data_IF_079245167157
#
_entry.id   IF_079245167157
#
_cell.length_a   1.000
_cell.length_b   1.000
_cell.length_c   1.000
_cell.angle_alpha   90.00
_cell.angle_beta   90.00
_cell.angle_gamma   90.00
#
_symmetry.space_group_name_H-M   'P 1'
#
loop_
_entity.id
_entity.type
_entity.pdbx_description
1 polymer ?
#
# COMPACT_ATOMS: atom_id res chain seq x y z
N UNK A 1 -17.90 13.51 -1.95
CA UNK A 1 -17.45 12.14 -2.91
C UNK A 1 -18.90 11.71 -2.92
N UNK A 2 -19.74 11.37 -4.49
CA UNK A 2 -20.65 10.77 -4.64
C UNK A 2 -20.43 9.22 -5.15
N UNK A 3 -20.32 8.69 -4.26
CA UNK A 3 -20.01 6.93 -4.31
C UNK A 3 -21.21 6.38 -5.26
N UNK A 4 -20.32 5.78 -6.10
CA UNK A 4 -21.66 5.06 -6.97
C UNK A 4 -21.36 3.41 -6.40
N UNK A 5 -22.83 3.36 -5.78
CA UNK A 5 -22.06 1.82 -5.23
C UNK A 5 -22.81 0.62 -6.09
N UNK A 6 -22.48 1.02 -7.56
CA UNK A 6 -22.60 -0.07 -8.49
C UNK A 6 -22.17 -1.20 -8.30
N UNK A 7 -21.07 -1.62 -7.04
CA UNK A 7 -20.37 -2.48 -7.32
C UNK A 7 -20.26 -2.60 -5.95
N UNK A 8 -20.95 -2.33 -4.80
CA UNK A 8 -20.66 -2.45 -3.13
C UNK A 8 -19.60 -1.23 -3.10
N UNK A 9 -19.22 -1.66 -1.60
CA UNK A 9 -18.14 -0.95 -0.88
C UNK A 9 -16.79 -1.53 -1.24
N UNK A 10 -16.15 -1.32 -2.12
CA UNK A 10 -14.55 -1.85 -2.62
C UNK A 10 -13.84 -1.58 -1.61
N UNK A 11 -12.94 -2.25 -0.89
CA UNK A 11 -11.61 -1.80 0.18
C UNK A 11 -10.53 -2.49 -0.31
N UNK A 12 -9.70 -2.91 0.54
CA UNK A 12 -8.30 -3.15 0.17
C UNK A 12 -8.49 -4.76 0.20
N UNK A 13 -8.82 -5.40 -1.31
CA UNK A 13 -9.92 -6.57 -1.18
C UNK A 13 -8.50 -7.68 -1.05
N UNK A 14 -9.12 -8.63 -0.05
CA UNK A 14 -8.35 -9.66 0.11
C UNK A 14 -7.54 -9.12 0.94
N UNK A 15 -7.38 -7.45 1.75
CA UNK A 15 -6.71 -7.29 2.66
C UNK A 15 -7.43 -8.23 4.14
N UNK A 16 -6.11 -8.60 5.02
CA UNK A 16 -6.87 -9.70 6.03
C UNK A 16 -7.44 -8.63 7.67
N UNK A 17 -7.10 -7.65 6.88
CA UNK A 17 -7.95 -6.89 8.29
C UNK A 17 -8.62 -5.04 7.71
N UNK A 18 -9.41 -6.10 6.42
CA UNK A 18 -10.26 -4.76 5.84
C UNK A 18 -11.27 -4.38 6.39
N UNK A 19 -12.10 -5.25 7.49
CA UNK A 19 -13.26 -4.96 8.05
C UNK A 19 -12.79 -3.78 8.96
N UNK A 20 -11.50 -4.01 9.47
CA UNK A 20 -11.07 -2.76 10.37
C UNK A 20 -10.50 -1.39 9.85
N UNK A 21 -10.69 -1.24 8.33
CA UNK A 21 -10.25 -0.20 7.39
C UNK A 21 -11.97 0.50 7.91
N UNK A 22 -11.53 2.02 6.99
CA UNK A 22 -12.15 3.02 6.56
C UNK A 22 -11.98 3.18 4.68
N UNK A 23 -13.01 2.66 4.62
CA UNK A 23 -12.83 2.40 2.99
C UNK A 23 -12.79 3.87 2.59
N UNK A 24 -13.53 4.83 3.00
CA UNK A 24 -13.69 6.13 2.96
C UNK A 24 -12.09 6.94 2.77
N UNK A 25 -11.30 6.34 3.57
CA UNK A 25 -9.98 6.95 4.19
C UNK A 25 -9.38 6.83 2.62
N UNK A 26 -9.51 5.28 1.64
CA UNK A 26 -8.67 4.90 0.99
C UNK A 26 -9.41 5.55 -0.41
N UNK A 27 -10.31 5.83 -0.93
CA UNK A 27 -11.22 6.50 -1.67
C UNK A 27 -10.73 7.90 -1.91
N UNK A 28 -10.32 8.69 -0.56
CA UNK A 28 -10.04 9.86 -0.47
C UNK A 28 -8.50 9.90 -0.67
N UNK A 29 -7.60 8.89 -0.52
CA UNK A 29 -6.29 9.31 -0.63
C UNK A 29 -5.74 8.78 -1.98
N UNK A 30 -6.84 7.71 -3.15
CA UNK A 30 -6.89 7.86 -4.30
C UNK A 30 -6.86 9.07 -5.08
N UNK A 31 -8.21 9.71 -4.13
CA UNK A 31 -8.86 11.15 -5.15
C UNK A 31 -7.96 11.66 -5.05
N UNK A 32 -6.74 12.14 -4.01
CA UNK A 32 -5.99 13.13 -3.73
C UNK A 32 -4.62 13.05 -4.92
N UNK A 33 -4.17 11.28 -4.86
CA UNK A 33 -3.69 11.14 -6.21
C UNK A 33 -3.71 11.53 -7.31
N UNK A 34 -4.90 10.73 -7.74
CA UNK A 34 -5.12 11.13 -9.33
C UNK A 34 -5.32 12.74 -9.34
N UNK A 35 -5.74 13.35 -8.10
CA UNK A 35 -5.71 15.05 -8.38
C UNK A 35 -4.26 15.69 -8.44
N UNK A 36 -3.35 14.67 -8.04
CA UNK A 36 -1.99 14.96 -8.23
C UNK A 36 -1.21 15.18 -9.71
N UNK A 37 -1.79 14.05 -10.44
CA UNK A 37 -1.71 13.00 -11.55
C UNK A 37 -2.53 14.06 -12.30
N UNK A 38 -3.44 14.40 -12.50
CA UNK A 38 -4.29 15.50 -13.25
C UNK A 38 -3.81 16.77 -13.42
N UNK A 39 -3.26 17.39 -12.44
CA UNK A 39 -2.43 18.73 -12.22
C UNK A 39 -0.81 18.51 -13.47
N UNK A 40 -0.52 17.71 -13.28
CA UNK A 40 0.88 17.21 -13.90
C UNK A 40 0.26 16.64 -15.36
N UNK A 41 -0.55 16.85 -15.51
CA UNK A 41 -1.05 16.29 -17.38
C UNK A 41 -1.70 17.39 -17.80
N UNK A 42 -2.54 18.09 -17.17
CA UNK A 42 -2.96 19.48 -17.31
C UNK A 42 -1.69 20.58 -17.37
N UNK A 43 -0.97 20.58 -16.99
CA UNK A 43 0.60 21.35 -17.16
C UNK A 43 1.10 20.79 -18.26
N UNK A 44 1.46 19.63 -18.60
CA UNK A 44 2.37 18.93 -19.65
C UNK A 44 1.46 19.63 -20.78
N UNK A 45 0.01 19.33 -20.97
CA UNK A 45 -0.61 19.71 -21.85
C UNK A 45 -0.84 21.33 -22.33
N UNK A 46 -0.54 22.41 -21.53
CA UNK A 46 -0.30 23.43 -21.29
C UNK A 46 -1.89 23.78 -21.11
N UNK A 47 -2.69 23.03 -20.53
CA UNK A 47 -4.05 23.73 -20.02
C UNK A 47 -4.02 23.99 -18.21
N UNK A 48 -3.51 25.43 -18.55
CA UNK A 48 -3.28 26.33 -17.74
C UNK A 48 -4.76 26.18 -16.57
N UNK A 49 -5.93 26.56 -17.18
CA UNK A 49 -7.09 26.36 -16.38
C UNK A 49 -7.38 25.69 -15.26
N UNK A 50 -7.07 24.23 -15.98
CA UNK A 50 -7.25 23.40 -15.23
C UNK A 50 -6.25 22.92 -14.12
N UNK A 51 -4.52 22.65 -14.90
CA UNK A 51 -3.67 22.93 -13.93
C UNK A 51 -3.95 23.68 -12.78
N UNK A 52 -4.75 24.93 -12.86
CA UNK A 52 -4.44 25.79 -11.47
C UNK A 52 -5.82 24.75 -10.51
N UNK A 53 -7.11 24.45 -11.31
CA UNK A 53 -8.24 23.60 -10.60
C UNK A 53 -7.66 22.53 -10.04
N UNK A 54 -6.82 21.67 -10.79
CA UNK A 54 -6.74 20.40 -9.96
C UNK A 54 -5.78 20.66 -8.78
N UNK A 55 -4.54 21.69 -8.63
CA UNK A 55 -3.48 22.29 -7.49
C UNK A 55 -4.72 22.26 -6.52
N UNK A 56 -5.63 23.89 -6.48
CA UNK A 56 -6.50 24.24 -5.60
C UNK A 56 -7.12 22.83 -5.16
N UNK A 57 -7.83 22.30 -5.96
CA UNK A 57 -8.48 20.73 -5.01
C UNK A 57 -7.72 19.50 -4.40
N UNK A 58 -6.63 19.53 -5.22
CA UNK A 58 -5.43 18.80 -4.06
C UNK A 58 -5.04 19.20 -3.20
N UNK A 59 -5.01 20.94 -2.94
CA UNK A 59 -4.42 21.23 -1.77
C UNK A 59 -5.88 21.06 -0.68
N UNK A 60 -6.98 21.32 -1.15
CA UNK A 60 -8.04 21.42 -0.48
C UNK A 60 -8.47 20.00 -0.02
N UNK A 61 -8.03 18.65 -0.27
CA UNK A 61 -8.35 17.58 -0.26
C UNK A 61 -7.53 17.00 0.70
N UNK A 62 -6.14 17.29 0.28
CA UNK A 62 -5.02 16.70 1.32
C UNK A 62 -5.19 17.61 2.90
N UNK A 63 -5.50 18.67 2.63
CA UNK A 63 -5.67 19.93 4.21
C UNK A 63 -7.08 18.63 4.56
N UNK A 64 -8.38 18.39 4.44
CA UNK A 64 -9.56 17.83 4.44
C UNK A 64 -8.75 16.46 5.03
N UNK A 65 -8.14 15.66 4.22
CA UNK A 65 -7.54 14.26 4.49
C UNK A 65 -6.74 14.17 5.99
N UNK A 66 -6.02 15.00 6.42
CA UNK A 66 -4.93 15.26 7.68
C UNK A 66 -6.10 15.77 8.65
N UNK A 67 -7.05 16.41 8.54
CA UNK A 67 -8.13 17.29 9.25
C UNK A 67 -9.31 16.00 9.97
N UNK A 68 -9.41 14.68 8.65
CA UNK A 68 -10.34 13.76 8.77
C UNK A 68 -9.81 12.75 9.71
N UNK A 69 -8.43 12.42 8.85
CA UNK A 69 -8.36 11.19 8.97
C UNK A 69 -6.81 10.45 9.78
N UNK A 70 -6.19 11.28 10.18
CA UNK A 70 -4.93 11.52 11.22
C UNK A 70 -5.32 12.14 12.38
N UNK A 71 -4.95 11.48 13.48
CA UNK A 71 -4.66 12.11 15.03
C UNK A 71 -3.74 13.19 14.55
N UNK A 72 -3.92 14.35 15.69
CA UNK A 72 -3.00 14.73 15.51
C UNK A 72 -1.49 14.47 16.66
N UNK A 73 -2.41 13.98 17.59
CA UNK A 73 -1.13 13.82 18.77
C UNK A 73 -0.50 12.59 18.82
N UNK A 74 -0.39 11.69 18.23
CA UNK A 74 -0.06 10.61 17.48
C UNK A 74 0.09 9.88 16.37
N UNK A 75 -0.23 10.72 15.52
CA UNK A 75 -0.06 10.18 13.95
C UNK A 75 -0.77 8.96 13.71
N UNK A 76 -1.82 8.67 14.54
CA UNK A 76 -2.57 7.25 13.91
C UNK A 76 -3.93 8.14 13.27
N UNK A 77 -3.91 6.62 12.03
CA UNK A 77 -5.47 6.80 11.08
C UNK A 77 -6.58 6.22 12.25
N UNK A 78 -6.89 7.29 12.28
CA UNK A 78 -9.01 7.45 12.83
C UNK A 78 -10.19 7.27 11.57
N UNK A 79 -11.13 6.51 12.10
CA UNK A 79 -12.45 6.42 11.58
C UNK A 79 -13.18 7.96 11.42
N UNK A 80 -13.24 8.33 9.79
CA UNK A 80 -14.08 9.81 9.73
C UNK A 80 -15.44 10.06 10.08
N UNK A 81 -15.84 10.85 10.25
CA UNK A 81 -17.57 11.30 10.57
C UNK A 81 -18.47 10.37 9.53
N UNK A 82 -18.02 9.98 8.84
CA UNK A 82 -19.18 8.89 8.05
C UNK A 82 -19.59 7.94 8.51
N UNK A 83 -18.82 7.11 9.42
CA UNK A 83 -18.96 6.01 10.33
C UNK A 83 -19.22 6.72 12.00
N UNK A 84 -20.75 7.24 12.04
CA UNK A 84 -20.38 7.88 13.39
C UNK A 84 -20.44 7.11 14.70
N UNK A 85 -20.89 5.51 14.91
CA UNK A 85 -20.51 4.86 16.29
C UNK A 85 -18.57 4.64 16.15
N UNK A 86 -17.93 4.67 15.07
CA UNK A 86 -16.53 4.67 15.26
C UNK A 86 -15.93 5.89 14.87
N UNK A 87 -16.61 7.24 15.10
CA UNK A 87 -16.10 8.05 14.59
C UNK A 87 -14.72 8.70 15.56
N UNK A 88 -13.58 9.30 14.97
CA UNK A 88 -12.30 9.11 15.89
C UNK A 88 -11.61 7.77 16.58
N UNK A 89 -12.09 6.58 16.38
CA UNK A 89 -11.47 5.63 16.93
C UNK A 89 -10.01 5.01 15.76
N UNK A 90 -9.13 4.82 16.43
CA UNK A 90 -8.13 4.39 15.50
C UNK A 90 -8.17 3.52 14.38
N UNK A 91 -8.24 3.28 13.65
CA UNK A 91 -7.90 1.90 12.36
C UNK A 91 -6.53 1.69 12.60
N UNK A 92 -5.52 1.98 12.61
CA UNK A 92 -4.06 1.23 13.03
C UNK A 92 -3.65 0.15 12.66
N UNK A 93 -3.85 0.03 10.56
CA UNK A 93 -3.54 -1.27 10.09
C UNK A 93 -2.45 -0.62 9.20
N UNK A 94 -2.20 -1.70 8.45
CA UNK A 94 -1.12 -1.15 7.48
C UNK A 94 -1.57 -0.41 6.30
N UNK A 95 -2.60 -1.08 5.70
CA UNK A 95 -3.06 0.05 4.79
C UNK A 95 -3.35 1.12 4.60
N UNK A 96 -4.32 1.56 6.40
CA UNK A 96 -4.63 3.01 5.96
C UNK A 96 -3.27 4.14 6.21
N UNK A 97 -1.92 3.37 6.98
CA UNK A 97 -0.71 3.85 6.83
C UNK A 97 -0.22 4.21 5.16
N UNK A 98 -0.68 3.01 4.30
CA UNK A 98 0.85 2.74 3.68
C UNK A 98 0.02 3.93 2.13
N UNK A 99 -1.18 3.87 1.54
CA UNK A 99 -1.82 4.79 1.06
C UNK A 99 -1.24 6.54 1.11
N UNK A 100 -1.56 6.70 1.73
CA UNK A 100 -1.14 8.67 2.68
C UNK A 100 0.06 8.73 2.86
N UNK A 101 1.15 8.11 3.02
CA UNK A 101 2.45 7.83 3.06
C UNK A 101 3.17 7.84 1.76
N UNK A 102 2.70 7.50 0.65
CA UNK A 102 3.66 6.90 -0.77
C UNK A 102 2.73 7.75 -1.38
N UNK A 103 1.71 8.47 -1.18
CA UNK A 103 1.17 9.46 -2.18
C UNK A 103 1.54 11.32 -1.93
N UNK A 104 2.45 10.91 -0.54
CA UNK A 104 2.92 12.04 0.32
C UNK A 104 1.71 12.90 0.66
N UNK A 105 0.55 12.04 1.17
CA UNK A 105 -0.25 13.34 1.54
C UNK A 105 -0.40 13.67 2.76
N UNK A 106 -0.02 12.78 4.21
CA UNK A 106 0.44 13.47 4.94
C UNK A 106 1.24 14.75 5.40
N UNK A 107 0.98 15.37 6.26
CA UNK A 107 1.75 16.71 6.62
C UNK A 107 2.96 16.33 7.30
N UNK A 108 3.98 17.08 7.04
CA UNK A 108 5.15 17.09 7.59
C UNK A 108 5.12 16.61 9.00
N UNK A 109 4.51 17.43 9.92
CA UNK A 109 4.43 17.50 11.18
C UNK A 109 4.16 15.98 11.84
N UNK A 110 3.44 15.44 10.85
CA UNK A 110 2.47 14.00 11.14
C UNK A 110 3.58 12.99 10.38
N UNK A 111 4.38 13.36 9.73
CA UNK A 111 4.75 12.14 8.45
C UNK A 111 5.45 11.27 9.73
N UNK A 112 6.60 11.57 10.76
CA UNK A 112 7.63 10.79 11.27
C UNK A 112 6.60 9.76 12.34
N UNK A 113 5.63 10.48 12.91
CA UNK A 113 4.56 9.73 14.16
C UNK A 113 3.79 8.43 13.25
N UNK A 114 3.15 9.19 11.75
CA UNK A 114 2.94 7.79 11.09
C UNK A 114 3.48 7.14 10.52
N UNK A 115 5.27 7.34 9.99
CA UNK A 115 5.50 6.79 9.64
C UNK A 115 5.78 5.45 10.78
N UNK A 116 6.28 5.72 12.01
CA UNK A 116 6.32 5.30 12.86
C UNK A 116 5.28 3.96 13.38
N UNK A 117 3.78 4.71 13.26
CA UNK A 117 2.77 3.63 13.10
C UNK A 117 2.75 2.43 12.35
N UNK A 118 3.58 3.02 11.03
CA UNK A 118 3.30 1.89 9.93
C UNK A 118 4.07 0.70 10.22
N UNK A 119 5.29 1.12 10.73
CA UNK A 119 6.56 0.17 11.12
C UNK A 119 5.97 -0.99 12.04
N UNK A 120 5.12 -0.36 13.24
CA UNK A 120 4.71 -1.14 14.30
C UNK A 120 3.40 -1.61 13.87
N UNK A 121 2.92 -1.47 13.00
CA UNK A 121 1.49 -2.70 12.47
C UNK A 121 2.61 -3.59 11.48
N UNK A 122 3.38 -3.53 11.09
CA UNK A 122 4.58 -4.44 10.20
C UNK A 122 5.26 -5.51 11.49
N UNK A 123 5.87 -4.72 12.36
CA UNK A 123 6.65 -5.29 13.17
C UNK A 123 6.20 -6.20 14.60
N UNK A 124 4.78 -5.55 14.89
CA UNK A 124 4.19 -6.45 15.77
C UNK A 124 3.48 -8.13 15.03
N UNK A 125 2.61 -8.69 15.61
CA UNK A 125 1.78 -9.68 15.77
C UNK A 125 0.70 -9.21 15.26
N UNK A 126 -0.24 -9.61 14.45
CA UNK A 126 -1.59 -8.97 14.07
C UNK A 126 -2.28 -10.21 14.16
N UNK A 127 -3.55 -9.86 14.04
CA UNK A 127 -5.40 -10.75 14.01
C UNK A 127 -6.22 -10.29 12.88
N UNK A 128 -6.13 -11.06 12.02
CA UNK A 128 -6.84 -11.24 10.79
C UNK A 128 -8.36 -10.94 11.23
N UNK A 129 -9.19 -10.35 10.37
CA UNK A 129 -10.73 -10.06 10.76
C UNK A 129 -11.57 -11.45 11.04
N UNK A 130 -10.73 -12.50 10.76
CA UNK A 130 -11.66 -13.74 11.37
C UNK A 130 -10.96 -14.94 12.37
N UNK A 131 -9.97 -13.62 13.42
CA UNK A 131 -9.25 -13.64 14.40
C UNK A 131 -8.39 -14.77 14.04
N UNK A 132 -7.72 -15.22 13.06
CA UNK A 132 -6.43 -16.05 13.07
C UNK A 132 -4.75 -14.82 13.45
N UNK A 133 -4.41 -15.51 14.24
CA UNK A 133 -3.05 -14.62 14.75
C UNK A 133 -2.02 -14.78 13.74
N UNK A 134 -1.46 -13.69 12.99
CA UNK A 134 0.04 -13.61 12.03
C UNK A 134 0.89 -12.73 13.07
N UNK A 135 2.31 -13.50 12.42
CA UNK A 135 3.95 -13.61 12.81
C UNK A 135 3.92 -12.15 12.34
N UNK A 136 4.55 -11.33 13.47
CA UNK A 136 5.47 -10.16 12.84
C UNK A 136 6.04 -10.27 11.29
N UNK A 137 6.30 -9.08 10.68
CA UNK A 137 6.23 -8.71 9.09
C UNK A 137 5.72 -9.74 8.05
N UNK A 138 4.60 -9.85 8.99
CA UNK A 138 3.13 -10.18 7.71
C UNK A 138 2.76 -9.46 6.75
N UNK A 139 2.49 -9.49 5.72
CA UNK A 139 1.53 -8.83 4.61
C UNK A 139 -0.06 -8.71 4.99
N UNK A 140 -0.40 -8.12 5.62
CA UNK A 140 -1.61 -7.86 6.22
C UNK A 140 -2.77 -7.10 5.07
N UNK A 141 -2.01 -6.43 4.14
CA UNK A 141 -2.72 -5.76 3.04
C UNK A 141 -3.08 -6.27 1.92
N UNK A 142 -4.34 -5.77 1.37
CA UNK A 142 -4.66 -6.48 0.19
C UNK A 142 -4.23 -6.01 -1.21
N UNK A 143 -4.93 -5.98 -2.44
CA UNK A 143 -4.77 -6.16 -3.35
C UNK A 143 -3.95 -4.27 -3.50
N UNK A 144 -4.85 -3.30 -2.63
CA UNK A 144 -4.25 -1.76 -2.84
C UNK A 144 -3.10 -1.41 -2.15
N UNK A 145 -3.17 -2.12 -0.62
CA UNK A 145 -2.24 -1.80 -0.45
C UNK A 145 -0.98 -2.31 -0.40
N UNK A 146 -0.57 -3.60 -1.02
CA UNK A 146 0.36 -4.46 -1.32
C UNK A 146 1.22 -3.73 -2.30
N UNK A 147 0.20 -2.81 -3.48
CA UNK A 147 1.04 -2.17 -4.78
C UNK A 147 1.72 -0.84 -4.09
N UNK A 148 1.44 -0.43 -2.78
CA UNK A 148 2.10 0.47 -2.42
C UNK A 148 2.89 0.91 -1.18
N UNK A 149 3.14 -0.51 -0.69
CA UNK A 149 3.70 -0.71 0.93
C UNK A 149 4.97 -0.61 0.52
N UNK A 150 6.07 -1.03 -0.31
CA UNK A 150 7.38 -1.37 -0.90
C UNK A 150 7.84 0.30 -0.89
N UNK A 151 7.15 1.03 -1.59
CA UNK A 151 7.24 2.68 -1.94
C UNK A 151 6.94 3.20 -0.96
N UNK A 152 5.98 3.05 0.23
CA UNK A 152 5.68 3.61 1.37
C UNK A 152 6.92 3.73 2.53
N UNK A 153 7.66 1.71 2.34
CA UNK A 153 8.68 2.39 2.95
C UNK A 153 9.91 2.84 2.62
N UNK A 154 10.18 2.28 1.53
CA UNK A 154 11.74 2.81 0.82
C UNK A 154 11.61 4.13 0.76
N UNK A 155 10.70 5.04 0.49
CA UNK A 155 10.89 6.59 0.07
C UNK A 155 10.97 7.24 1.44
N UNK A 156 10.53 6.16 2.53
CA UNK A 156 10.40 7.24 3.77
C UNK A 156 12.27 6.46 4.69
N UNK A 157 13.22 5.50 3.64
CA UNK A 157 14.33 5.09 4.33
C UNK A 157 14.14 3.77 5.21
N UNK A 158 13.39 3.30 5.18
CA UNK A 158 13.15 1.76 5.59
C UNK A 158 12.71 0.60 4.42
N UNK A 159 13.60 0.78 3.46
CA UNK A 159 13.79 -0.32 2.85
C UNK A 159 14.48 -1.78 3.43
N UNK A 160 15.02 -1.61 4.88
CA UNK A 160 15.35 -3.35 5.19
C UNK A 160 13.77 -3.92 5.42
N UNK A 161 12.94 -3.29 5.94
CA UNK A 161 11.73 -3.60 6.74
C UNK A 161 11.16 -4.23 5.40
N UNK A 162 11.21 -3.38 4.17
CA UNK A 162 10.71 -3.91 2.88
C UNK A 162 11.41 -4.94 2.34
N UNK A 163 12.18 -5.15 2.56
CA UNK A 163 13.25 -6.43 2.46
C UNK A 163 13.30 -8.41 3.34
N UNK A 164 12.28 -7.03 4.43
CA UNK A 164 11.55 -8.41 5.90
C UNK A 164 10.10 -8.79 5.35
N UNK A 165 9.47 -7.53 5.06
CA UNK A 165 8.16 -8.36 4.01
C UNK A 165 8.62 -9.44 3.09
N UNK A 166 9.07 -9.21 2.10
CA UNK A 166 10.17 -10.23 0.79
C UNK A 166 9.89 -11.78 1.41
N UNK A 167 11.02 -11.14 2.27
CA UNK A 167 11.40 -12.20 2.76
C UNK A 167 10.90 -13.48 3.97
N UNK A 168 9.72 -12.70 4.18
CA UNK A 168 9.25 -13.49 5.04
C UNK A 168 8.04 -14.79 4.82
N UNK A 169 8.45 -16.25 5.43
CA UNK A 169 7.84 -17.39 4.67
C UNK A 169 6.53 -17.63 5.21
N UNK A 170 6.67 -17.21 6.29
CA UNK A 170 5.40 -17.64 7.46
C UNK A 170 3.77 -17.11 6.60
N UNK A 171 2.89 -17.47 6.50
CA UNK A 171 1.45 -16.83 6.29
C UNK A 171 1.07 -15.46 7.05
N UNK A 172 0.80 -14.30 6.31
CA UNK A 172 0.77 -14.12 5.04
C UNK A 172 1.97 -13.23 4.55
N UNK A 173 2.33 -14.24 3.59
CA UNK A 173 3.45 -13.66 2.70
C UNK A 173 3.75 -13.99 0.99
N UNK A 174 4.39 -13.79 0.56
CA UNK A 174 4.53 -14.10 -1.04
C UNK A 174 5.58 -15.20 -1.07
N UNK A 175 6.66 -15.87 -0.12
CA UNK A 175 7.28 -16.37 -0.11
C UNK A 175 6.30 -17.58 0.63
N UNK A 176 5.41 -17.58 1.50
CA UNK A 176 4.45 -18.49 2.08
C UNK A 176 4.37 -19.52 0.72
N UNK A 177 3.54 -18.94 -0.16
CA UNK A 177 3.00 -19.01 -1.51
C UNK A 177 3.76 -19.85 -2.41
N UNK A 178 5.16 -19.56 -2.30
CA UNK A 178 6.17 -20.25 -3.11
C UNK A 178 6.80 -21.03 -2.20
N UNK A 179 6.83 -21.84 -0.54
CA UNK A 179 6.65 -22.51 -0.32
C UNK A 179 5.57 -23.84 -0.20
N UNK A 180 4.53 -23.28 -0.53
CA UNK A 180 3.16 -23.91 -0.80
C UNK A 180 3.29 -25.01 -2.74
N UNK A 181 3.87 -24.60 -3.09
CA UNK A 181 4.35 -24.66 -4.38
C UNK A 181 4.13 -23.99 -5.38
N UNK A 182 3.91 -22.51 -5.30
CA UNK A 182 3.30 -21.62 -6.52
C UNK A 182 4.32 -21.62 -7.43
N UNK A 183 4.13 -21.12 -8.87
CA UNK A 183 4.87 -20.83 -9.53
C UNK A 183 4.81 -19.86 -10.17
N UNK A 184 3.45 -19.44 -10.32
CA UNK A 184 2.42 -18.41 -10.47
C UNK A 184 2.25 -17.27 -9.36
N UNK A 185 2.03 -16.07 -9.84
CA UNK A 185 1.16 -15.31 -8.79
C UNK A 185 -0.44 -15.55 -8.85
N UNK A 186 -0.91 -16.24 -7.04
CA UNK A 186 -1.97 -16.73 -6.92
C UNK A 186 -2.88 -15.61 -6.26
N UNK A 187 -4.38 -15.41 -6.66
CA UNK A 187 -4.99 -14.30 -5.99
C UNK A 187 -4.99 -14.30 -4.58
N UNK A 188 -5.09 -15.28 -3.80
CA UNK A 188 -4.58 -15.46 -2.07
C UNK A 188 -3.25 -15.98 -1.84
N UNK A 189 -2.86 -15.18 -0.95
CA UNK A 189 -1.42 -15.97 -0.89
C UNK A 189 -1.59 -17.90 -0.18
N UNK A 190 -2.95 -17.57 -0.07
CA UNK A 190 -3.20 -19.39 1.01
C UNK A 190 -3.85 -20.20 -0.23
N UNK A 191 -4.53 -19.46 -1.66
CA UNK A 191 -5.19 -20.26 -3.06
C UNK A 191 -4.79 -21.86 -2.88
N UNK A 192 -3.60 -22.34 -2.10
CA UNK A 192 -3.80 -23.89 -2.29
C UNK A 192 -2.50 -23.87 -0.82
N UNK A 193 -2.58 -24.85 -0.05
CA UNK A 193 -1.62 -25.27 0.83
C UNK A 193 -1.39 -26.64 1.16
N UNK A 194 -0.54 -27.47 1.31
CA UNK A 194 0.14 -28.53 1.51
C UNK A 194 -0.77 -29.19 2.78
N UNK A 195 -1.65 -28.69 3.49
CA UNK A 195 -2.36 -28.99 4.67
C UNK A 195 -3.98 -28.97 3.75
N UNK A 196 -4.25 -28.19 3.77
CA UNK A 196 -5.65 -28.00 3.33
C UNK A 196 -6.10 -28.29 1.88
N UNK A 197 -5.56 -28.32 0.83
CA UNK A 197 -5.48 -28.43 -0.38
C UNK A 197 -6.12 -27.05 -0.87
N UNK A 198 -7.01 -26.81 -2.03
CA UNK A 198 -7.32 -25.86 -2.21
C UNK A 198 -8.16 -24.99 -1.29
N UNK A 199 -8.83 -25.41 -0.16
CA UNK A 199 -9.36 -24.99 0.54
C UNK A 199 -11.03 -25.15 0.14
N UNK A 200 -11.83 -23.91 0.92
CA UNK A 200 -13.09 -24.01 1.04
C UNK A 200 -13.93 -23.46 0.10
N UNK A 201 -12.77 -22.39 -0.67
CA UNK A 201 -13.78 -20.97 -1.46
C UNK A 201 -12.93 -21.19 -2.87
N UNK A 202 -13.42 -22.20 -4.00
CA UNK A 202 -12.73 -22.20 -5.28
C UNK A 202 -13.66 -21.42 -6.32
N UNK A 203 -14.26 -20.42 -5.91
CA UNK A 203 -15.28 -19.56 -6.63
C UNK A 203 -14.66 -18.57 -6.91
N UNK A 204 -13.19 -17.96 -6.22
CA UNK A 204 -12.97 -16.79 -6.64
C UNK A 204 -11.22 -17.19 -5.99
N UNK A 205 -10.45 -17.98 -6.50
CA UNK A 205 -9.32 -18.76 -6.34
C UNK A 205 -8.45 -18.77 -7.64
N UNK A 206 -8.00 -17.78 -8.29
CA UNK A 206 -7.32 -17.43 -9.60
C UNK A 206 -5.58 -18.40 -9.09
N UNK A 207 -5.08 -19.05 -9.50
CA UNK A 207 -3.62 -19.13 -9.83
C UNK A 207 -2.87 -18.44 -10.65
N UNK A 208 -3.28 -17.29 -11.41
CA UNK A 208 -2.86 -16.60 -12.44
C UNK A 208 -3.43 -15.00 -12.23
N UNK A 209 -3.53 -14.45 -10.83
CA UNK A 209 -3.78 -13.13 -10.37
C UNK A 209 -2.43 -12.03 -10.20
N UNK A 210 -2.37 -10.92 -11.05
CA UNK A 210 -1.65 -10.27 -11.01
C UNK A 210 -1.18 -9.23 -9.56
N UNK A 211 -2.43 -9.08 -9.22
CA UNK A 211 -2.18 -7.93 -7.57
C UNK A 211 -1.28 -8.52 -6.96
N UNK A 212 -0.76 -8.97 -6.59
CA UNK A 212 -0.10 -9.54 -5.30
C UNK A 212 1.64 -9.24 -6.08
N UNK A 213 1.54 -9.59 -7.26
CA UNK A 213 3.02 -9.40 -8.12
C UNK A 213 3.37 -7.87 -8.57
N UNK A 214 2.46 -6.77 -7.91
CA UNK A 214 2.83 -5.93 -8.05
C UNK A 214 4.42 -5.50 -7.39
N UNK A 215 4.67 -6.17 -6.07
CA UNK A 215 5.89 -6.08 -5.39
C UNK A 215 7.15 -6.18 -6.27
N UNK A 216 6.61 -6.58 -7.85
CA UNK A 216 7.86 -6.90 -8.75
C UNK A 216 8.27 -5.15 -9.33
N UNK A 217 7.28 -4.17 -9.44
CA UNK A 217 7.36 -2.90 -9.27
C UNK A 217 8.62 -2.32 -8.58
N UNK A 218 8.59 -2.50 -6.61
CA UNK A 218 9.27 -2.23 -5.86
C UNK A 218 10.68 -3.22 -6.08
N UNK A 219 10.39 -4.77 -6.80
CA UNK A 219 12.15 -5.22 -6.98
C UNK A 219 12.59 -4.66 -8.10
N UNK A 220 12.00 -3.81 -8.70
CA UNK A 220 12.72 -3.08 -9.82
C UNK A 220 13.15 -1.41 -9.37
N UNK A 221 12.28 -1.01 -8.79
CA UNK A 221 12.72 0.38 -8.39
C UNK A 221 13.60 0.57 -7.87
N UNK A 222 13.49 0.11 -6.70
CA UNK A 222 14.08 -0.34 -5.53
C UNK A 222 15.41 -0.96 -5.53
N UNK A 223 14.91 -2.42 -5.04
CA UNK A 223 15.94 -3.49 -5.50
C UNK A 223 16.68 -3.52 -6.55
N UNK A 224 16.96 -3.43 -7.68
CA UNK A 224 17.86 -2.96 -8.76
C UNK A 224 17.85 -1.68 -8.43
N UNK A 225 17.28 -1.08 -8.00
CA UNK A 225 16.94 0.71 -8.03
C UNK A 225 16.90 1.36 -9.15
N UNK A 226 16.31 1.12 -10.10
CA UNK A 226 16.04 1.62 -11.67
C UNK A 226 14.88 2.53 -11.47
N UNK A 227 15.26 3.48 -11.17
CA UNK A 227 13.97 4.77 -11.17
C UNK A 227 13.80 5.36 -12.26
N UNK A 228 12.31 5.77 -12.72
CA UNK A 228 12.20 6.65 -13.43
C UNK A 228 12.68 8.42 -13.09
N UNK A 229 13.20 9.31 -13.76
CA UNK A 229 13.07 10.56 -13.68
C UNK A 229 12.07 11.12 -14.16
N UNK A 230 11.57 11.80 -13.22
CA UNK A 230 10.31 12.46 -13.82
C UNK A 230 10.05 13.42 -14.51
N UNK A 231 11.23 13.97 -14.68
CA UNK A 231 11.38 15.65 -15.64
C UNK A 231 11.89 14.81 -17.24
N UNK A 232 12.21 13.25 -17.16
CA UNK A 232 12.59 13.02 -18.43
C UNK A 232 11.87 11.93 -18.57
N UNK A 233 10.59 11.54 -18.75
CA UNK A 233 9.83 10.94 -19.12
C UNK A 233 10.46 9.50 -20.18
N UNK A 234 9.72 8.73 -19.88
CA UNK A 234 10.28 7.59 -21.05
C UNK A 234 11.25 6.68 -20.96
N UNK A 235 12.00 6.74 -19.85
CA UNK A 235 13.79 6.69 -19.43
C UNK A 235 14.66 7.11 -20.57
N UNK A 236 14.37 8.06 -21.09
CA UNK A 236 15.56 9.32 -21.77
C UNK A 236 16.62 9.10 -20.31
N UNK A 237 16.16 9.55 -19.48
CA UNK A 237 17.42 9.86 -18.31
C UNK A 237 15.86 8.59 -17.12
N UNK A 238 17.40 7.94 -16.23
CA UNK A 238 16.79 6.95 -15.64
C UNK A 238 17.97 7.18 -14.01
N UNK A 239 17.60 7.18 -12.92
CA UNK A 239 18.09 7.01 -11.59
C UNK A 239 18.70 5.75 -11.26
N UNK A 240 19.83 5.50 -10.69
CA UNK A 240 20.16 3.85 -10.05
C UNK A 240 20.52 4.52 -9.02
N UNK A 241 19.76 3.58 -8.62
CA UNK A 241 19.79 3.84 -6.65
C UNK A 241 19.58 2.32 -6.22
N UNK A 242 20.17 1.81 -5.97
CA UNK A 242 19.50 0.31 -5.41
C UNK A 242 19.81 0.50 -3.81
N UNK A 243 18.53 0.21 -3.21
CA UNK A 243 18.25 -0.29 -1.86
C UNK A 243 18.94 -1.14 -1.47
N UNK A 244 20.25 -1.53 -0.57
CA UNK A 244 20.67 -3.11 -0.54
C UNK A 244 20.30 -3.17 1.07
N UNK A 245 20.04 -4.52 0.08
CA UNK A 245 19.39 -6.03 1.82
C UNK A 245 20.34 -5.62 2.99
N UNK A 246 20.61 -4.86 3.57
CA UNK A 246 21.67 -4.67 5.13
C UNK A 246 21.59 -5.80 6.05
N UNK A 247 20.68 -6.75 6.19
CA UNK A 247 20.20 -8.13 6.85
C UNK A 247 20.95 -9.50 6.00
N UNK A 248 21.43 -8.95 4.39
CA UNK A 248 22.54 -10.06 3.75
C UNK A 248 21.94 -11.50 3.45
N UNK A 249 20.52 -11.53 3.74
CA UNK A 249 19.74 -12.23 3.27
C UNK A 249 19.62 -12.92 1.39
N UNK A 250 19.38 -11.61 0.63
CA UNK A 250 19.43 -11.23 -0.66
C UNK A 250 20.99 -11.13 -1.07
N UNK A 251 21.52 -11.40 -1.57
CA UNK A 251 22.86 -11.47 -1.94
C UNK A 251 23.42 -10.70 -3.31
N UNK A 252 22.48 -10.76 -4.46
CA UNK A 252 22.38 -10.14 -5.68
C UNK A 252 20.65 -9.75 -5.87
N UNK A 253 20.37 -8.85 -7.09
CA UNK A 253 19.34 -8.42 -7.34
C UNK A 253 20.09 -8.28 -9.02
N UNK A 254 19.29 -9.16 -10.23
CA UNK A 254 19.38 -9.11 -11.25
C UNK A 254 18.29 -9.26 -11.96
N UNK A 255 17.72 -7.83 -13.14
CA UNK A 255 16.68 -7.98 -13.84
C UNK A 255 17.66 -7.43 -15.57
N UNK A 256 16.63 -7.65 -16.32
CA UNK A 256 16.71 -7.45 -17.82
C UNK A 256 15.51 -6.75 -18.26
#
# INVERSE_FOLDING_TARGET
LVQNRAWGDLGDWLGLEDEKNDKSLLWEAYFIYDLELMNKIATILGKQMDAERFSKLYAERKTFFNKTYIRPNDGKTIFSSFLPKKRGTSIDIQTSYVLPLAFNIINDEQKEKAIKNLLETITRENTTDCGKLCPSYSLMTGFIGTAWIGKALSDNGYSDIAYRLLQQTSYPSWLYSVEQGATTIWERLNSYTHLDGFGGNNRMNSFNHYSFGAVGSWMYNYSLGIQRDEAFPGFKHFILKPAIDLAGKMKYAKGY
#
